data_IF_852961261094
#
_entry.id   IF_852961261094
#
_cell.length_a   1.000
_cell.length_b   1.000
_cell.length_c   1.000
_cell.angle_alpha   90.00
_cell.angle_beta   90.00
_cell.angle_gamma   90.00
#
_symmetry.space_group_name_H-M   'P 1'
#
loop_
_entity.id
_entity.type
_entity.pdbx_description
1 polymer ?
#
# COMPACT_ATOMS: atom_id res chain seq x y z
N UNK A 1 11.58 -24.34 -1.06
CA UNK A 1 11.61 -23.08 -0.97
C UNK A 1 12.74 -22.47 -1.57
N UNK A 2 12.55 -21.41 -2.25
CA UNK A 2 14.28 -20.91 -2.77
C UNK A 2 14.59 -20.34 -2.13
N UNK A 3 16.25 -20.35 -2.27
CA UNK A 3 17.02 -19.71 -0.97
C UNK A 3 17.26 -17.99 -1.16
N UNK A 4 17.03 -18.08 -2.54
CA UNK A 4 16.76 -16.35 -3.03
C UNK A 4 15.73 -15.58 -2.64
N UNK A 5 14.12 -15.90 -2.79
CA UNK A 5 13.29 -15.49 -2.46
C UNK A 5 13.42 -15.09 -0.60
N UNK A 6 13.61 -16.15 -0.06
CA UNK A 6 13.96 -16.11 1.27
C UNK A 6 15.04 -14.82 1.73
N UNK A 7 16.09 -14.86 1.25
CA UNK A 7 17.23 -13.25 0.85
C UNK A 7 16.04 -12.20 0.89
N UNK A 8 15.41 -12.16 -0.29
CA UNK A 8 14.47 -11.06 -0.86
C UNK A 8 13.77 -10.77 0.01
N UNK A 9 12.68 -11.28 0.61
CA UNK A 9 11.90 -11.73 1.70
C UNK A 9 12.50 -10.34 2.78
N UNK A 10 13.50 -11.40 3.40
CA UNK A 10 13.89 -10.76 5.10
C UNK A 10 14.90 -9.71 4.88
N UNK A 11 15.50 -9.41 3.61
CA UNK A 11 16.02 -7.62 3.18
C UNK A 11 15.01 -6.89 3.45
N UNK A 12 13.87 -6.91 2.31
CA UNK A 12 12.49 -6.04 2.18
C UNK A 12 12.49 -5.48 3.82
N UNK A 13 11.54 -6.94 4.66
CA UNK A 13 11.39 -6.87 5.68
C UNK A 13 12.12 -5.88 6.70
N UNK A 14 13.45 -6.11 7.13
CA UNK A 14 14.36 -4.97 7.50
C UNK A 14 14.32 -4.24 7.34
N UNK A 15 13.58 -3.63 6.36
CA UNK A 15 13.36 -1.87 6.02
C UNK A 15 12.13 -1.24 6.70
N UNK A 16 11.02 -2.25 6.55
CA UNK A 16 9.99 -2.13 6.94
C UNK A 16 9.52 -2.20 8.05
N UNK A 17 10.37 -2.84 9.01
CA UNK A 17 10.30 -3.46 10.51
C UNK A 17 10.07 -2.08 11.06
N UNK A 18 11.24 -1.24 11.31
CA UNK A 18 11.21 -0.20 12.25
C UNK A 18 9.91 0.64 12.10
N UNK A 19 9.72 1.25 11.07
CA UNK A 19 8.12 1.99 10.68
C UNK A 19 7.30 1.14 10.94
N UNK A 20 6.91 -0.22 10.65
CA UNK A 20 6.30 -0.92 11.47
C UNK A 20 6.09 -1.51 13.51
N UNK A 21 6.82 -1.22 13.70
CA UNK A 21 7.22 -0.97 15.31
C UNK A 21 7.10 0.44 15.75
N UNK A 22 7.76 1.76 15.05
CA UNK A 22 7.13 3.11 15.27
C UNK A 22 5.57 3.16 15.21
N UNK A 23 4.73 2.50 14.11
CA UNK A 23 3.56 2.37 14.14
C UNK A 23 2.76 2.01 15.21
N UNK A 24 3.13 0.98 15.70
CA UNK A 24 2.64 -0.13 16.73
C UNK A 24 2.62 0.48 17.96
N UNK A 25 3.78 1.16 18.38
CA UNK A 25 4.54 2.16 19.50
C UNK A 25 3.24 3.52 19.99
N UNK A 26 2.44 4.40 17.97
CA UNK A 26 1.83 4.98 18.01
C UNK A 26 0.41 4.74 18.49
N UNK A 27 0.29 3.31 18.68
CA UNK A 27 -1.16 2.46 18.07
C UNK A 27 -1.72 3.05 17.51
N UNK A 28 -1.41 3.14 16.07
CA UNK A 28 -2.11 3.40 15.08
C UNK A 28 -2.62 1.73 14.35
N UNK A 29 -3.82 1.82 14.21
CA UNK A 29 -4.93 0.89 13.32
C UNK A 29 -4.60 0.18 12.11
N UNK A 30 -4.03 -1.17 11.89
CA UNK A 30 -4.11 -1.58 10.37
C UNK A 30 -5.11 -0.86 9.36
N UNK A 31 -5.86 -0.78 9.71
CA UNK A 31 -6.86 -0.47 9.04
C UNK A 31 -7.08 1.34 8.28
N UNK A 32 -6.48 1.98 9.16
CA UNK A 32 -5.87 3.16 9.66
C UNK A 32 -5.08 3.21 8.07
N UNK A 33 -3.93 3.09 8.50
CA UNK A 33 -2.82 2.54 7.53
C UNK A 33 -3.09 2.11 6.23
N UNK A 34 -3.94 1.11 5.87
CA UNK A 34 -4.83 0.95 4.35
C UNK A 34 -5.34 2.19 3.98
N UNK A 35 -6.52 2.83 4.78
CA UNK A 35 -6.82 3.88 4.37
C UNK A 35 -5.99 5.04 3.88
N UNK A 36 -5.24 5.18 4.74
CA UNK A 36 -3.89 6.45 4.42
C UNK A 36 -3.58 5.97 2.69
N UNK A 37 -3.16 4.54 2.95
CA UNK A 37 -2.29 4.08 1.62
C UNK A 37 -3.04 4.17 -0.04
N UNK A 38 -4.55 3.82 0.36
CA UNK A 38 -5.40 4.00 -0.52
C UNK A 38 -5.51 5.51 -0.96
N UNK A 39 -5.45 6.32 0.06
CA UNK A 39 -6.00 7.73 -0.35
C UNK A 39 -4.64 8.09 -1.21
N UNK A 40 -3.74 7.37 -1.08
CA UNK A 40 -2.24 8.13 -1.87
C UNK A 40 -2.47 7.28 -3.20
N UNK A 41 -2.71 5.94 -3.55
CA UNK A 41 -3.16 5.42 -4.24
C UNK A 41 -4.45 6.61 -5.44
N UNK A 42 -5.23 6.76 -5.16
CA UNK A 42 -6.40 8.15 -5.37
C UNK A 42 -5.56 8.98 -5.74
N UNK A 43 -4.25 9.79 -5.16
CA UNK A 43 -4.02 10.90 -5.77
C UNK A 43 -2.60 10.41 -7.01
N UNK A 44 -2.45 9.25 -6.57
CA UNK A 44 -1.70 8.48 -7.59
C UNK A 44 -1.97 8.67 -9.15
N UNK A 45 -3.54 7.99 -8.79
CA UNK A 45 -4.31 8.14 -10.02
C UNK A 45 -4.87 9.08 -10.55
N UNK A 46 -5.15 10.03 -9.40
CA UNK A 46 -5.07 11.55 -10.57
C UNK A 46 -4.05 12.16 -11.20
N UNK A 47 -2.68 12.15 -10.36
CA UNK A 47 -1.38 12.02 -11.28
C UNK A 47 -1.57 11.56 -12.32
N UNK A 48 -1.72 10.33 -12.53
CA UNK A 48 -1.54 9.75 -14.32
C UNK A 48 -2.40 10.23 -14.56
N UNK A 49 -3.70 10.73 -14.65
CA UNK A 49 -5.04 11.02 -15.79
C UNK A 49 -4.51 12.93 -15.94
N UNK A 50 -3.95 13.40 -14.73
CA UNK A 50 -3.25 14.36 -15.46
C UNK A 50 -1.90 14.53 -16.43
N UNK A 51 -1.17 13.41 -16.56
CA UNK A 51 -0.28 13.52 -17.47
C UNK A 51 1.31 13.16 -16.59
N UNK A 52 1.51 13.36 -14.84
CA UNK A 52 2.40 13.54 -14.43
C UNK A 52 2.80 12.05 -13.88
N UNK A 53 3.24 11.47 -15.24
CA UNK A 53 3.51 10.04 -15.36
C UNK A 53 4.92 9.48 -14.74
N UNK A 54 5.58 10.31 -14.12
CA UNK A 54 7.06 9.99 -13.57
C UNK A 54 6.59 9.97 -11.82
N UNK A 55 5.81 11.07 -11.72
CA UNK A 55 5.48 11.39 -10.34
C UNK A 55 4.76 10.67 -9.89
N UNK A 56 3.45 10.19 -10.35
CA UNK A 56 2.50 9.17 -10.35
C UNK A 56 2.97 7.95 -10.02
N UNK A 57 4.14 7.02 -10.38
CA UNK A 57 4.71 5.86 -10.53
C UNK A 57 5.59 6.33 -8.97
N UNK A 58 6.49 7.29 -8.33
CA UNK A 58 6.84 7.17 -7.68
C UNK A 58 5.60 7.59 -6.26
N UNK A 59 4.66 8.27 -6.36
CA UNK A 59 4.11 7.56 -5.50
C UNK A 59 2.81 6.73 -5.19
N UNK A 60 2.79 6.11 -6.39
CA UNK A 60 2.33 4.48 -6.61
C UNK A 60 3.58 4.02 -5.76
N UNK A 61 4.65 3.69 -5.75
CA UNK A 61 5.53 3.15 -5.41
C UNK A 61 5.87 3.16 -3.89
N UNK A 62 5.33 4.13 -3.27
CA UNK A 62 5.44 4.63 -1.82
C UNK A 62 4.03 3.67 -1.51
N UNK A 63 2.84 3.18 -2.06
CA UNK A 63 1.76 3.47 -1.70
C UNK A 63 1.90 1.50 -1.59
N UNK A 64 2.52 0.63 -2.00
CA UNK A 64 2.85 -0.63 -1.97
C UNK A 64 3.68 -0.85 -0.66
N UNK A 65 4.02 0.33 0.14
CA UNK A 65 4.87 -0.28 1.45
C UNK A 65 3.83 0.18 2.57
N UNK A 66 2.67 1.12 2.19
CA UNK A 66 1.49 0.96 3.25
C UNK A 66 0.66 -0.21 3.49
N UNK A 67 0.90 -1.30 2.23
CA UNK A 67 0.13 -2.36 2.48
C UNK A 67 1.01 -3.58 2.88
N UNK A 68 2.27 -3.47 2.75
CA UNK A 68 2.83 -4.57 3.41
C UNK A 68 3.04 -3.84 4.91
N UNK A 69 2.90 -2.53 5.36
CA UNK A 69 3.25 -2.23 7.30
C UNK A 69 1.38 -2.41 7.21
N UNK A 70 0.77 -2.20 7.17
CA UNK A 70 -0.83 -2.49 7.36
C UNK A 70 -0.41 -4.21 8.11
N UNK A 71 -0.44 -5.22 7.17
CA UNK A 71 -0.49 -6.05 7.25
C UNK A 71 0.30 -6.59 8.00
N UNK A 72 1.31 -6.17 8.36
CA UNK A 72 2.90 -6.59 9.37
C UNK A 72 1.94 -6.07 10.59
N UNK A 73 1.60 -4.90 10.81
CA UNK A 73 1.06 -4.07 11.85
C UNK A 73 -0.08 -5.10 12.47
N UNK A 74 -1.09 -5.34 11.92
CA UNK A 74 -1.71 -6.48 12.46
C UNK A 74 -1.88 -7.87 12.63
N UNK A 75 -0.18 -8.74 12.11
CA UNK A 75 0.26 -9.55 12.14
C UNK A 75 0.90 -9.15 13.78
N UNK A 76 1.76 -8.36 13.82
CA UNK A 76 2.29 -8.21 15.06
C UNK A 76 1.10 -7.65 16.46
N UNK A 77 0.69 -7.09 16.04
CA UNK A 77 -0.61 -6.44 17.33
C UNK A 77 -1.32 -7.76 17.44
N UNK A 78 -1.59 -8.71 16.39
CA UNK A 78 -2.90 -9.34 17.07
C UNK A 78 -3.93 -9.10 16.43
N UNK A 79 -4.07 -8.11 16.00
CA UNK A 79 -5.26 -7.22 15.05
C UNK A 79 -5.64 -7.56 13.40
N UNK A 80 -5.62 -8.79 13.61
CA UNK A 80 -5.81 -9.62 12.21
C UNK A 80 -7.64 -9.97 12.56
N UNK A 81 -8.57 -9.39 11.33
CA UNK A 81 -9.59 -9.73 11.54
C UNK A 81 -9.91 -10.16 10.49
N UNK A 82 -11.61 -10.92 10.37
CA UNK A 82 -11.98 -11.45 8.99
C UNK A 82 -12.46 -9.51 7.91
N UNK A 83 -12.83 -8.86 8.98
CA UNK A 83 -13.38 -7.23 8.47
C UNK A 83 -11.95 -6.60 7.98
N UNK A 84 -11.04 -6.80 8.64
CA UNK A 84 -9.86 -5.91 8.38
C UNK A 84 -9.45 -6.55 6.87
N UNK A 85 -9.26 -7.93 6.58
CA UNK A 85 -9.07 -8.42 5.81
C UNK A 85 -10.30 -8.21 4.34
N UNK A 86 -11.91 -7.93 4.53
CA UNK A 86 -12.30 -8.24 3.55
C UNK A 86 -11.78 -6.27 2.97
N UNK A 87 -11.76 -5.58 4.14
CA UNK A 87 -11.41 -3.97 4.04
C UNK A 87 -10.12 -3.49 3.08
N UNK A 88 -9.04 -4.09 3.74
CA UNK A 88 -8.16 -4.24 2.40
C UNK A 88 -8.27 -4.74 1.13
N UNK A 89 -8.66 -5.45 0.78
CA UNK A 89 -8.67 -6.06 -0.32
C UNK A 89 -9.70 -5.42 -1.32
N UNK A 90 -11.25 -4.73 -0.58
CA UNK A 90 -12.13 -3.75 -0.97
C UNK A 90 -11.38 -2.73 -1.64
N UNK A 91 -10.65 -2.11 -0.42
CA UNK A 91 -9.61 -0.78 -0.97
C UNK A 91 -8.92 -1.15 -2.17
N UNK A 92 -8.25 -2.36 -1.97
CA UNK A 92 -7.11 -2.61 -3.51
C UNK A 92 -7.96 -2.50 -4.77
N UNK A 93 -9.49 -3.03 -4.68
CA UNK A 93 -10.07 -2.81 -6.13
C UNK A 93 -10.27 -1.43 -6.01
N UNK A 94 -10.41 -0.33 -5.20
CA UNK A 94 -10.72 1.11 -5.36
C UNK A 94 -9.10 1.77 -6.19
N UNK A 95 -8.66 0.91 -5.21
CA UNK A 95 -6.74 1.85 -5.62
C UNK A 95 -6.62 1.12 -7.51
N UNK A 96 -6.92 0.07 -7.44
CA UNK A 96 -6.86 -0.74 -8.72
C UNK A 96 -7.62 0.63 -9.70
N UNK A 97 -8.89 0.43 -9.38
CA UNK A 97 -9.46 1.50 -10.74
C UNK A 97 -9.18 2.95 -10.79
N UNK A 98 -8.80 3.25 -9.33
CA UNK A 98 -8.42 4.77 -9.78
C UNK A 98 -6.85 4.93 -10.37
N UNK A 99 -6.22 3.99 -10.33
CA UNK A 99 -5.12 3.83 -11.05
C UNK A 99 -5.28 3.40 -12.93
N UNK A 100 -6.22 2.59 -13.09
CA UNK A 100 -6.34 2.49 -14.32
C UNK A 100 -7.20 3.48 -14.69
N UNK A 101 -8.32 4.07 -14.59
CA UNK A 101 -8.74 5.09 -14.55
C UNK A 101 -8.11 6.96 -15.27
N UNK A 102 -7.44 6.71 -14.16
CA UNK A 102 -5.97 7.67 -14.24
C UNK A 102 -5.38 7.62 -15.57
N UNK A 103 -4.86 6.35 -15.78
CA UNK A 103 -4.14 5.70 -17.04
C UNK A 103 -4.71 6.29 -18.46
N UNK A 104 -5.92 5.57 -18.68
CA UNK A 104 -7.22 5.63 -19.04
C UNK A 104 -7.41 6.79 -19.72
N UNK A 105 -7.68 7.90 -18.95
CA UNK A 105 -7.97 9.23 -19.19
C UNK A 105 -6.45 10.11 -19.64
N UNK A 106 -5.35 9.46 -18.95
CA UNK A 106 -3.98 9.98 -19.87
C UNK A 106 -4.04 9.58 -21.10
N UNK A 107 -3.91 8.48 -21.58
CA UNK A 107 -3.93 7.94 -23.10
C UNK A 107 -5.20 8.04 -24.23
N UNK A 108 -6.58 8.76 -23.10
CA UNK A 108 -7.66 9.20 -23.97
C UNK A 108 -7.30 10.48 -24.75
N UNK A 109 -6.88 11.10 -23.70
CA UNK A 109 -6.40 12.20 -24.74
C UNK A 109 -5.33 12.41 -25.30
#
# INVERSE_FOLDING_TARGET
MNPLWEWTKRGYLRLVDPVANWLIRLGISPNAITTIGTFCTLVAGALFGFGYIRTAGWVLGLTAIFDVLDGTVARRTGKETVFGAFYDSTLDRVADGAILGGLMIFVAR
#
